data_IF_737747120183
#
_entry.id   IF_737747120183
#
_cell.length_a   1.000
_cell.length_b   1.000
_cell.length_c   1.000
_cell.angle_alpha   90.00
_cell.angle_beta   90.00
_cell.angle_gamma   90.00
#
_symmetry.space_group_name_H-M   'P 1'
#
loop_
_entity.id
_entity.type
_entity.pdbx_description
1 polymer ?
#
# COMPACT_ATOMS: atom_id res chain seq x y z
N UNK A 1 13.39 -10.85 -16.34
CA UNK A 1 13.41 -10.58 -15.30
C UNK A 1 12.02 -10.37 -14.24
N UNK A 2 12.17 -10.90 -13.01
CA UNK A 2 10.99 -10.82 -12.37
C UNK A 2 10.88 -9.12 -11.99
N UNK A 3 9.20 -8.74 -12.23
CA UNK A 3 9.14 -7.51 -12.25
C UNK A 3 9.43 -6.80 -10.63
N UNK A 4 9.17 -7.79 -9.84
CA UNK A 4 9.52 -7.09 -8.26
C UNK A 4 11.27 -6.97 -8.33
N UNK A 5 11.27 -7.06 -9.01
CA UNK A 5 13.40 -6.61 -9.16
C UNK A 5 13.55 -5.76 -9.75
N UNK A 6 12.61 -4.92 -10.67
CA UNK A 6 13.03 -3.93 -11.78
C UNK A 6 13.08 -2.88 -10.64
N UNK A 7 14.31 -1.86 -11.34
CA UNK A 7 14.23 -0.09 -10.74
C UNK A 7 13.21 0.36 -10.34
N UNK A 8 12.25 0.02 -11.28
CA UNK A 8 11.36 1.22 -11.39
C UNK A 8 10.17 1.21 -12.07
N UNK A 9 8.81 1.39 -10.80
CA UNK A 9 7.64 0.98 -11.63
C UNK A 9 7.07 2.18 -12.23
N UNK A 10 6.45 1.90 -13.77
CA UNK A 10 4.85 3.25 -13.78
C UNK A 10 3.69 2.56 -12.77
N UNK A 11 3.11 3.76 -11.92
CA UNK A 11 1.93 3.10 -11.04
C UNK A 11 0.75 3.72 -12.07
N UNK A 12 -0.09 3.32 -12.20
CA UNK A 12 -1.56 3.30 -12.59
C UNK A 12 -2.58 2.91 -11.42
N UNK A 13 -3.81 4.27 -11.30
CA UNK A 13 -4.84 4.19 -10.80
C UNK A 13 -6.19 4.79 -11.43
N UNK A 14 -6.58 3.56 -11.47
CA UNK A 14 -8.12 3.97 -12.11
C UNK A 14 -7.78 4.13 -13.85
N UNK A 15 -7.04 3.13 -14.17
CA UNK A 15 -6.06 3.25 -15.93
C UNK A 15 -5.29 4.57 -16.32
N UNK A 16 -5.29 5.43 -15.24
CA UNK A 16 -4.77 6.76 -15.19
C UNK A 16 -3.33 6.80 -14.56
N UNK A 17 -2.17 7.21 -15.31
CA UNK A 17 -0.80 7.21 -15.09
C UNK A 17 -0.20 8.02 -13.56
N UNK A 18 -0.25 7.47 -12.22
CA UNK A 18 -0.21 8.48 -11.32
C UNK A 18 1.32 8.70 -10.38
N UNK A 19 1.88 8.24 -11.05
CA UNK A 19 3.38 8.44 -11.08
C UNK A 19 4.44 6.78 -11.32
N UNK A 20 5.67 7.34 -10.27
CA UNK A 20 6.39 6.15 -10.23
C UNK A 20 6.69 5.39 -9.00
N UNK A 21 6.86 4.11 -8.98
CA UNK A 21 7.52 3.27 -7.33
C UNK A 21 8.89 3.03 -7.70
N UNK A 22 9.61 2.78 -6.56
CA UNK A 22 10.65 2.02 -6.41
C UNK A 22 10.86 1.35 -5.10
N UNK A 23 11.68 -0.02 -5.20
CA UNK A 23 11.44 -0.90 -4.44
C UNK A 23 12.62 -0.23 -3.20
N UNK A 24 12.33 -0.23 -1.76
CA UNK A 24 12.92 0.13 -0.47
C UNK A 24 12.73 -0.71 0.18
N UNK A 25 13.83 -0.63 1.16
CA UNK A 25 13.83 -1.50 2.25
C UNK A 25 13.25 -0.60 3.31
N UNK A 26 12.85 -1.72 4.22
CA UNK A 26 11.66 -0.86 5.62
C UNK A 26 12.80 -0.58 6.69
N UNK A 27 12.18 0.51 6.77
CA UNK A 27 12.73 1.37 7.82
C UNK A 27 12.38 1.08 9.28
N UNK A 28 12.56 1.46 10.38
CA UNK A 28 12.30 1.26 11.85
C UNK A 28 11.05 1.83 12.11
N UNK A 29 10.35 3.16 10.77
CA UNK A 29 9.37 4.02 11.11
C UNK A 29 8.52 2.74 10.35
N UNK A 30 8.89 2.39 9.51
CA UNK A 30 7.90 1.22 8.68
C UNK A 30 7.65 -0.07 9.26
N UNK A 31 8.47 -0.46 10.39
CA UNK A 31 8.57 -1.87 11.08
C UNK A 31 7.63 -1.47 12.29
N UNK A 32 7.72 -0.74 12.64
CA UNK A 32 6.71 0.52 13.83
C UNK A 32 5.26 0.21 13.45
N UNK A 33 4.80 0.82 12.17
CA UNK A 33 3.44 0.96 11.56
C UNK A 33 2.92 -0.33 11.09
N UNK A 34 3.47 -1.39 10.88
CA UNK A 34 3.65 -2.59 10.31
C UNK A 34 3.30 -3.54 12.16
N UNK A 35 3.47 -3.39 12.91
CA UNK A 35 3.90 -3.83 14.47
C UNK A 35 2.29 -3.28 15.20
N UNK A 36 1.96 -1.47 14.87
CA UNK A 36 0.94 -1.08 15.23
C UNK A 36 -0.18 -1.77 14.62
N UNK A 37 -0.19 -1.79 12.97
CA UNK A 37 -1.54 -2.74 12.42
C UNK A 37 -1.73 -4.22 12.19
N UNK A 38 -1.03 -4.41 13.15
CA UNK A 38 -0.41 -6.07 13.08
C UNK A 38 -2.52 -6.83 13.62
N UNK A 39 -3.05 -5.69 14.82
CA UNK A 39 -4.25 -6.76 15.10
C UNK A 39 -5.19 -5.79 14.11
N UNK A 40 -5.31 -5.13 12.97
CA UNK A 40 -6.23 -4.62 12.18
C UNK A 40 -6.28 -5.73 10.92
N UNK A 41 -7.35 -5.97 10.67
CA UNK A 41 -7.29 -7.13 9.48
C UNK A 41 -7.56 -6.52 8.61
N UNK A 42 -8.48 -5.10 8.16
CA UNK A 42 -8.86 -4.25 7.16
C UNK A 42 -9.49 -3.14 8.00
N UNK A 43 -9.25 -1.70 7.29
CA UNK A 43 -9.77 -0.14 7.28
C UNK A 43 -9.01 0.86 7.18
N UNK A 44 -9.39 1.61 7.10
CA UNK A 44 -8.74 3.04 7.36
C UNK A 44 -8.79 4.23 8.52
N UNK A 45 -7.29 4.58 8.61
CA UNK A 45 -7.60 5.51 10.28
C UNK A 45 -6.17 6.18 10.17
N UNK A 46 -5.91 7.12 11.02
CA UNK A 46 -5.15 7.78 11.28
C UNK A 46 -4.21 6.98 13.14
N UNK A 47 -2.87 7.04 12.19
CA UNK A 47 -2.05 6.52 13.66
C UNK A 47 -1.29 7.80 14.03
N UNK A 48 -1.45 7.72 15.42
CA UNK A 48 -0.92 9.48 16.69
C UNK A 48 0.99 8.88 15.75
N UNK A 49 1.62 10.49 15.62
CA UNK A 49 2.64 9.93 15.33
C UNK A 49 3.80 9.94 16.16
N UNK A 50 4.77 9.66 15.93
CA UNK A 50 6.00 8.51 16.87
C UNK A 50 6.67 9.58 17.91
N UNK A 51 6.67 11.19 17.99
CA UNK A 51 7.48 11.74 18.53
C UNK A 51 6.47 13.06 19.61
N UNK A 52 7.58 13.16 20.89
CA UNK A 52 6.45 14.31 21.74
C UNK A 52 7.20 15.45 20.46
N UNK A 53 7.76 15.63 19.55
CA UNK A 53 8.58 16.94 18.95
C UNK A 53 7.59 17.22 17.96
N UNK A 54 7.07 16.66 16.53
CA UNK A 54 6.11 16.82 15.77
C UNK A 54 4.95 17.46 16.00
N UNK A 55 4.37 17.81 16.55
CA UNK A 55 3.06 18.18 16.91
C UNK A 55 1.90 17.63 16.12
N UNK A 56 0.83 18.15 15.70
CA UNK A 56 -0.08 17.69 15.28
C UNK A 56 0.14 17.30 13.74
N UNK A 57 1.33 17.63 13.17
CA UNK A 57 1.51 16.97 12.02
C UNK A 57 2.29 16.11 11.50
N UNK A 58 2.32 15.06 13.27
CA UNK A 58 3.28 14.00 12.89
C UNK A 58 1.77 13.11 12.52
N UNK A 59 1.19 13.00 12.16
CA UNK A 59 -0.14 11.99 12.25
C UNK A 59 -0.47 11.05 10.92
N UNK A 60 -0.02 9.62 10.73
CA UNK A 60 -0.17 9.07 9.50
C UNK A 60 -1.25 8.85 9.22
N UNK A 61 -2.04 9.08 7.97
CA UNK A 61 -3.47 8.09 7.54
C UNK A 61 -2.77 6.96 7.02
N UNK A 62 -3.49 5.85 7.14
CA UNK A 62 -3.57 4.52 6.96
C UNK A 62 -4.71 3.83 6.47
N UNK A 63 -4.24 2.43 4.91
CA UNK A 63 -5.63 1.89 5.08
C UNK A 63 -4.67 0.13 4.46
N UNK A 64 -5.35 -0.52 5.59
CA UNK A 64 -4.93 -1.74 5.52
C UNK A 64 -6.51 -2.62 4.72
N UNK A 65 -5.85 -3.23 3.42
CA UNK A 65 -6.97 -4.54 2.74
C UNK A 65 -6.33 -5.64 2.14
N UNK A 66 -7.48 -6.24 1.74
CA UNK A 66 -7.12 -7.86 0.95
C UNK A 66 -6.84 -7.18 0.14
N UNK A 67 -5.64 -7.87 -1.26
CA UNK A 67 -5.51 -7.55 -2.53
C UNK A 67 -5.95 -8.47 -3.11
N UNK A 68 -6.36 -9.19 -4.80
CA UNK A 68 -6.10 -9.51 -5.26
C UNK A 68 -4.57 -9.47 -6.17
N UNK A 69 -4.43 -10.62 -6.69
CA UNK A 69 -3.06 -9.93 -7.53
C UNK A 69 -3.39 -10.64 -8.92
N UNK A 70 -3.39 -9.89 -9.58
CA UNK A 70 -3.56 -10.35 -10.97
C UNK A 70 -2.16 -9.89 -12.06
N UNK A 71 -2.00 -11.27 -13.00
CA UNK A 71 -0.26 -11.11 -13.16
C UNK A 71 -1.42 -10.58 -14.79
N UNK A 72 -1.29 -9.91 -15.14
CA UNK A 72 -1.81 -9.30 -16.61
C UNK A 72 -0.69 -9.82 -17.57
N UNK A 73 1.13 -9.48 -17.86
CA UNK A 73 1.90 -9.61 -18.46
C UNK A 73 3.12 -9.69 -17.97
N UNK A 74 4.16 -10.17 -18.29
CA UNK A 74 5.59 -10.66 -17.84
C UNK A 74 6.25 -9.10 -17.20
N UNK A 75 5.73 -7.75 -17.62
CA UNK A 75 6.28 -6.65 -17.16
C UNK A 75 4.48 -5.84 -16.43
N UNK A 76 3.61 -6.34 -16.43
CA UNK A 76 2.55 -5.83 -15.89
C UNK A 76 1.94 -6.58 -14.53
N UNK A 77 1.56 -6.23 -13.45
CA UNK A 77 0.98 -6.79 -12.55
C UNK A 77 -0.32 -5.20 -11.65
N UNK A 78 -1.27 -6.40 -11.33
CA UNK A 78 -2.61 -5.29 -11.06
C UNK A 78 -3.16 -5.66 -9.67
N UNK A 79 -3.26 -4.86 -8.50
CA UNK A 79 -4.04 -5.45 -7.01
C UNK A 79 -5.08 -4.51 -6.98
N UNK A 80 -5.65 -5.33 -7.17
CA UNK A 80 -7.61 -5.38 -6.70
C UNK A 80 -7.64 -5.19 -5.08
N UNK A 81 -7.90 -3.96 -4.83
CA UNK A 81 -8.47 -3.46 -3.53
C UNK A 81 -9.56 -5.06 -3.29
N UNK A 82 -9.56 -5.75 -2.20
CA UNK A 82 -11.01 -6.13 -2.34
C UNK A 82 -11.90 -5.72 -1.00
N UNK A 83 -12.88 -5.27 -1.17
CA UNK A 83 -14.54 -4.86 -0.33
C UNK A 83 -14.52 -6.65 0.59
N UNK A 84 -14.52 -5.84 2.03
CA UNK A 84 -14.81 -6.99 2.85
C UNK A 84 -16.34 -7.33 2.64
N UNK A 85 -17.38 -6.61 1.95
CA UNK A 85 -18.44 -7.36 1.53
C UNK A 85 -19.29 -8.29 0.57
N UNK A 86 -17.30 -8.76 -0.33
CA UNK A 86 -17.58 -9.91 -1.06
C UNK A 86 -17.95 -9.32 -2.50
N UNK A 87 -18.26 -8.44 -2.68
CA UNK A 87 -18.31 -8.06 -4.12
C UNK A 87 -17.32 -6.80 -4.88
N UNK A 88 -16.93 -7.59 -5.78
CA UNK A 88 -15.73 -6.27 -6.62
C UNK A 88 -14.76 -7.07 -7.57
N UNK A 89 -14.93 -7.86 -8.61
CA UNK A 89 -14.17 -7.96 -9.74
C UNK A 89 -14.83 -7.18 -10.35
N UNK A 90 -13.71 -6.94 -11.44
CA UNK A 90 -14.38 -5.93 -12.70
C UNK A 90 -15.67 -5.81 -13.89
N UNK A 91 -16.46 -5.50 -13.54
CA UNK A 91 -16.92 -5.41 -14.93
C UNK A 91 -16.30 -4.71 -16.12
#
# INVERSE_FOLDING_TARGET
TDILEEPLWTMYCKGEKTGYGVKREANEEDLNVMELLRPVSMGAGVLPGNSELEGPDGEMAYMRAYFERVIGSKDSETFYMLSPEGNNGPE
#
